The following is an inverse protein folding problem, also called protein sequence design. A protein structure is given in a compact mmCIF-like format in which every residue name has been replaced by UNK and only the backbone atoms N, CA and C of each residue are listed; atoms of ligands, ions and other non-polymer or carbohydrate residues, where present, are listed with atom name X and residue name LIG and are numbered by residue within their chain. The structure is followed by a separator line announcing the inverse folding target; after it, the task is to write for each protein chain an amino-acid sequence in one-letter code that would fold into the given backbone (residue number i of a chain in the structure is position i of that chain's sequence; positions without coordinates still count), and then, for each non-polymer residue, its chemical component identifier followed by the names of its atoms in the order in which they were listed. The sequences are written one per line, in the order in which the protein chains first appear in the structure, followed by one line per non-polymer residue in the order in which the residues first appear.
data_IF_346431246571
#
_entry.id   IF_346431246571
#
_cell.length_a   1.000
_cell.length_b   1.000
_cell.length_c   1.000
_cell.angle_alpha   90.00
_cell.angle_beta   90.00
_cell.angle_gamma   90.00
#
_symmetry.space_group_name_H-M   'P 1'
#
loop_
_entity.id
_entity.type
_entity.pdbx_description
1 polymer ?
#
# COMPACT_ATOMS: atom_id res chain seq x y z
N UNK A 1 23.77 3.35 -27.01
CA UNK A 1 22.22 2.96 -27.26
C UNK A 1 21.37 2.22 -25.90
N UNK A 2 21.74 2.57 -24.63
CA UNK A 2 21.39 2.05 -23.60
C UNK A 2 20.98 2.93 -22.54
N UNK A 3 20.04 3.55 -22.96
CA UNK A 3 19.49 4.70 -21.46
C UNK A 3 18.24 3.86 -21.21
N UNK A 4 18.41 2.42 -20.44
CA UNK A 4 17.32 1.60 -19.40
C UNK A 4 17.61 1.92 -18.46
N UNK A 5 17.16 2.90 -17.82
CA UNK A 5 17.10 2.75 -16.52
C UNK A 5 16.37 1.35 -15.69
N UNK A 6 16.62 0.66 -15.97
CA UNK A 6 15.61 -0.96 -16.09
C UNK A 6 15.87 -1.28 -14.52
N UNK A 7 15.39 -1.43 -13.15
CA UNK A 7 15.59 -2.08 -12.25
C UNK A 7 15.87 -3.82 -12.54
N UNK A 8 16.97 -4.27 -11.97
CA UNK A 8 17.30 -5.40 -12.30
C UNK A 8 16.11 -6.56 -11.92
N UNK A 9 16.40 -7.56 -12.28
CA UNK A 9 14.71 -8.55 -12.26
C UNK A 9 14.87 -8.89 -10.56
N UNK A 10 16.15 -9.13 -9.93
CA UNK A 10 15.72 -9.20 -8.71
C UNK A 10 15.31 -8.44 -7.73
N UNK A 11 15.62 -7.14 -8.33
CA UNK A 11 14.83 -5.88 -7.75
C UNK A 11 13.07 -5.79 -7.65
N UNK A 12 12.72 -6.29 -8.64
CA UNK A 12 11.21 -6.32 -9.00
C UNK A 12 10.72 -7.20 -8.37
N UNK A 13 11.54 -8.37 -8.22
CA UNK A 13 11.15 -9.83 -7.17
C UNK A 13 11.22 -9.36 -5.56
N UNK A 14 11.88 -8.34 -5.13
CA UNK A 14 11.84 -8.00 -3.79
C UNK A 14 10.66 -6.77 -3.37
N UNK A 15 10.49 -5.69 -4.20
CA UNK A 15 9.18 -4.66 -4.57
C UNK A 15 8.16 -5.79 -4.22
N UNK A 16 7.57 -6.88 -5.49
CA UNK A 16 6.33 -7.63 -5.14
C UNK A 16 6.91 -8.05 -3.98
N UNK A 17 7.64 -8.48 -3.44
CA UNK A 17 7.50 -9.15 -2.01
C UNK A 17 7.00 -8.51 -0.88
N UNK A 18 7.60 -6.59 -1.37
CA UNK A 18 7.47 -5.77 -0.15
C UNK A 18 5.88 -5.06 -0.53
N UNK A 19 5.27 -5.72 -1.78
CA UNK A 19 3.76 -5.15 -2.23
C UNK A 19 2.96 -6.20 -1.38
N UNK A 20 2.86 -7.50 -1.40
CA UNK A 20 2.57 -8.60 -0.66
C UNK A 20 1.99 -8.34 1.21
N UNK A 21 3.88 -7.96 1.27
CA UNK A 21 3.47 -7.85 2.87
C UNK A 21 2.32 -6.67 3.55
N UNK A 22 3.10 -5.67 2.89
CA UNK A 22 2.46 -4.44 3.21
C UNK A 22 0.83 -4.34 2.57
N UNK A 23 0.41 -5.04 1.78
CA UNK A 23 -0.57 -4.84 1.16
C UNK A 23 -1.34 -5.61 2.36
N UNK A 24 -1.28 -6.68 2.94
CA UNK A 24 -1.91 -7.74 3.73
C UNK A 24 -1.38 -6.67 4.71
N UNK A 25 -0.73 -6.28 5.39
CA UNK A 25 -0.63 -5.21 7.23
C UNK A 25 -1.36 -3.84 6.52
N UNK A 26 -1.72 -3.22 5.49
CA UNK A 26 -2.63 -1.99 5.26
C UNK A 26 -3.71 -2.40 5.35
N UNK A 27 -4.55 -3.37 4.93
CA UNK A 27 -5.96 -4.08 5.30
C UNK A 27 -6.25 -4.59 6.51
N UNK A 28 -5.54 -5.01 7.60
CA UNK A 28 -5.40 -5.11 8.71
C UNK A 28 -5.54 -3.88 9.50
N UNK A 29 -4.42 -3.32 9.13
CA UNK A 29 -4.67 -1.38 9.76
C UNK A 29 -5.16 -0.86 9.82
N UNK A 30 -6.71 -0.77 8.32
CA UNK A 30 -7.66 -0.15 8.60
C UNK A 30 -8.77 -0.96 9.19
N UNK A 31 -8.73 -2.44 9.38
CA UNK A 31 -9.74 -3.09 9.39
C UNK A 31 -10.05 -2.36 11.06
N UNK A 32 -8.14 -2.31 12.06
CA UNK A 32 -8.57 -1.98 13.00
C UNK A 32 -8.40 -0.09 13.46
N UNK A 33 -8.08 0.23 12.37
CA UNK A 33 -8.48 2.53 12.28
C UNK A 33 -10.08 2.02 12.64
N UNK A 34 -11.04 1.56 11.71
CA UNK A 34 -12.03 1.33 11.42
C UNK A 34 -12.73 1.32 12.85
N UNK A 35 -12.51 -0.27 13.67
CA UNK A 35 -12.60 -0.43 14.81
C UNK A 35 -12.42 0.60 15.99
N UNK A 36 -10.93 1.26 16.17
CA UNK A 36 -10.47 2.19 17.56
C UNK A 36 -11.51 3.21 16.92
N UNK A 37 -11.71 3.93 15.75
CA UNK A 37 -12.96 4.99 15.87
C UNK A 37 -13.79 5.28 16.28
N UNK A 38 -14.31 3.52 16.49
CA UNK A 38 -16.20 3.83 16.85
C UNK A 38 -16.86 3.83 16.33
N UNK A 39 -16.51 4.52 14.86
CA UNK A 39 -17.41 5.14 13.92
C UNK A 39 -17.80 3.86 12.80
N UNK A 40 -19.06 3.28 14.00
CA UNK A 40 -20.11 2.36 13.57
C UNK A 40 -21.22 3.04 12.45
N UNK A 41 -21.16 4.59 12.08
CA UNK A 41 -21.86 5.33 11.33
C UNK A 41 -21.22 6.18 9.97
N UNK A 42 -20.05 5.95 9.46
CA UNK A 42 -19.68 6.66 8.61
C UNK A 42 -20.73 6.50 7.09
N UNK A 43 -21.54 5.87 7.46
CA UNK A 43 -22.83 5.19 6.56
C UNK A 43 -23.65 6.83 5.98
N UNK A 44 -22.89 8.08 6.08
CA UNK A 44 -23.80 8.57 5.12
C UNK A 44 -22.85 9.70 4.46
N UNK A 45 -21.73 9.68 3.87
CA UNK A 45 -21.08 10.84 3.19
C UNK A 45 -20.99 9.70 1.55
N UNK A 46 -21.13 8.39 1.81
CA UNK A 46 -21.67 8.28 0.22
C UNK A 46 -21.83 6.67 0.47
N UNK A 47 -23.33 7.02 -0.39
CA UNK A 47 -24.18 5.68 -0.45
C UNK A 47 -23.35 4.91 -2.07
N UNK A 48 -22.56 3.88 -2.09
CA UNK A 48 -22.37 3.38 -3.60
C UNK A 48 -20.99 3.06 -3.60
N UNK A 49 -19.89 4.14 -3.02
CA UNK A 49 -18.78 4.02 -3.54
C UNK A 49 -17.91 3.48 -2.61
N UNK A 50 -17.80 2.03 -2.62
CA UNK A 50 -16.87 1.55 -1.37
C UNK A 50 -15.35 1.73 -1.34
N UNK A 51 -15.28 2.18 0.05
CA UNK A 51 -13.51 1.90 0.12
C UNK A 51 -12.62 2.73 -0.59
N UNK A 52 -13.13 4.35 -1.06
CA UNK A 52 -11.49 4.62 -1.77
C UNK A 52 -10.31 4.26 -1.32
N UNK A 53 -10.64 4.90 0.24
CA UNK A 53 -9.66 4.58 1.60
C UNK A 53 -9.02 3.38 1.73
N UNK A 54 -9.84 2.16 1.85
CA UNK A 54 -9.52 0.61 1.37
C UNK A 54 -8.84 0.33 0.70
N UNK A 55 -8.59 0.81 -0.54
CA UNK A 55 -7.26 0.50 -1.67
C UNK A 55 -6.29 1.42 -1.55
N UNK A 56 -6.53 2.52 -1.02
CA UNK A 56 -5.13 3.34 -0.47
C UNK A 56 -4.16 3.24 0.79
N UNK A 57 -4.38 2.07 1.80
CA UNK A 57 -4.21 1.78 2.94
C UNK A 57 -3.26 0.75 2.98
N UNK A 58 -3.22 0.10 2.14
CA UNK A 58 -2.07 -0.86 1.60
C UNK A 58 -0.83 0.08 0.72
N UNK A 59 -1.43 0.85 0.01
CA UNK A 59 -0.85 1.99 -1.09
C UNK A 59 0.27 2.68 0.08
N UNK A 60 -0.57 3.52 0.77
CA UNK A 60 0.45 4.11 1.58
C UNK A 60 1.28 3.71 2.85
N UNK A 61 0.93 2.10 3.00
CA UNK A 61 1.57 1.59 3.62
C UNK A 61 3.05 0.93 3.19
N UNK A 62 2.70 0.70 2.09
CA UNK A 62 4.04 0.50 0.56
C UNK A 62 4.94 1.27 0.82
N UNK A 63 4.47 2.41 0.32
CA UNK A 63 5.24 3.57 -0.42
C UNK A 63 6.44 3.84 0.26
N UNK A 64 6.87 4.30 1.80
CA UNK A 64 7.67 4.49 2.11
C UNK A 64 8.58 3.40 1.84
N UNK A 65 8.29 2.22 2.21
CA UNK A 65 9.37 1.01 2.38
C UNK A 65 9.92 0.38 0.96
N UNK A 66 8.49 0.88 -0.27
CA UNK A 66 9.36 0.58 -1.81
C UNK A 66 10.22 1.77 -2.24
N UNK A 67 9.96 3.04 -1.48
CA UNK A 67 11.18 4.51 -1.29
C UNK A 67 12.11 3.86 -0.73
N UNK A 68 11.98 3.67 -0.18
CA UNK A 68 13.04 3.04 0.81
C UNK A 68 14.19 1.94 0.09
N UNK A 69 13.55 1.53 0.00
CA UNK A 69 14.16 -0.29 -1.09
C UNK A 69 15.11 0.71 -2.49
N UNK A 70 14.25 1.27 -3.33
CA UNK A 70 14.73 2.06 -4.51
C UNK A 70 15.84 3.19 -4.18
N UNK A 71 15.63 3.76 -3.12
CA UNK A 71 16.90 4.61 -2.79
C UNK A 71 18.18 3.81 -1.86
N UNK A 72 17.84 2.89 -1.82
CA UNK A 72 18.98 2.15 -0.82
C UNK A 72 19.27 0.81 -1.79
N UNK A 73 18.86 0.36 -2.74
CA UNK A 73 19.55 -1.03 -3.70
C UNK A 73 19.30 -0.21 -5.59
N UNK A 74 18.81 0.62 -5.70
CA UNK A 74 18.69 1.53 -6.79
C UNK A 74 19.36 2.63 -7.33
#
# INVERSE_FOLDING_TARGET
TRYTNELEPWQWYCIGGIIVVTGTYGDLVESLFKRSIAIKDSGTSIPGHGGFLDRFDGLLLAVPFIITFLKLFA
#
